data_IF_632038258185
#
_entry.id   IF_632038258185
#
_cell.length_a   1.000
_cell.length_b   1.000
_cell.length_c   1.000
_cell.angle_alpha   90.00
_cell.angle_beta   90.00
_cell.angle_gamma   90.00
#
_symmetry.space_group_name_H-M   'P 1'
#
loop_
_entity.id
_entity.type
_entity.pdbx_description
1 polymer ?
#
# COMPACT_ATOMS: atom_id res chain seq x y z
N UNK A 1 11.32 14.72 71.31
CA UNK A 1 11.32 12.86 71.05
C UNK A 1 9.61 12.70 69.77
N UNK A 2 10.22 12.79 68.58
CA UNK A 2 9.99 10.95 68.11
C UNK A 2 8.57 10.82 67.89
N UNK A 3 8.09 10.55 66.67
CA UNK A 3 8.80 10.48 65.37
C UNK A 3 7.49 10.70 64.39
N UNK A 4 7.89 10.96 63.16
CA UNK A 4 7.90 10.87 61.64
C UNK A 4 6.77 9.58 61.17
N UNK A 5 5.79 10.08 60.34
CA UNK A 5 5.13 9.33 58.89
C UNK A 5 4.77 10.49 58.23
N UNK A 6 5.19 11.61 57.42
CA UNK A 6 4.78 12.10 56.00
C UNK A 6 5.40 11.29 54.97
N UNK A 7 3.59 10.94 54.75
CA UNK A 7 3.55 9.56 53.30
C UNK A 7 3.81 10.41 52.40
N UNK A 8 4.60 10.61 51.64
CA UNK A 8 5.30 10.51 50.05
C UNK A 8 4.26 10.04 49.36
N UNK A 9 3.41 10.42 48.77
CA UNK A 9 2.20 9.48 47.81
C UNK A 9 3.52 10.81 46.16
N UNK A 10 4.39 10.26 45.75
CA UNK A 10 4.85 10.45 44.94
C UNK A 10 4.06 9.71 43.72
N UNK A 11 2.77 10.03 42.80
CA UNK A 11 2.28 9.41 41.91
C UNK A 11 2.90 9.38 41.34
N UNK A 12 4.38 9.02 40.61
CA UNK A 12 4.94 9.05 39.44
C UNK A 12 3.74 8.13 38.46
N UNK A 13 3.11 8.96 37.31
CA UNK A 13 2.34 8.99 36.26
C UNK A 13 3.04 9.06 35.25
N UNK A 14 3.85 7.52 34.96
CA UNK A 14 4.20 6.91 33.77
C UNK A 14 3.14 7.45 32.65
N UNK A 15 3.26 8.07 31.90
CA UNK A 15 2.50 8.56 30.49
C UNK A 15 3.68 7.77 29.81
N UNK A 16 2.85 6.32 29.85
CA UNK A 16 3.44 5.66 28.48
C UNK A 16 2.93 6.29 27.21
N UNK A 17 3.88 7.44 26.74
CA UNK A 17 3.54 7.46 25.37
C UNK A 17 3.97 6.21 24.35
N UNK A 18 2.69 5.62 24.09
CA UNK A 18 2.84 4.25 23.00
C UNK A 18 3.19 5.33 21.66
N UNK A 19 4.37 5.67 21.65
CA UNK A 19 5.18 5.61 20.11
C UNK A 19 4.47 4.32 19.58
N UNK A 20 3.40 4.45 19.03
CA UNK A 20 3.58 3.94 17.66
C UNK A 20 4.49 3.31 16.94
N UNK A 21 5.65 2.95 16.60
CA UNK A 21 6.71 3.29 15.56
C UNK A 21 5.96 2.08 14.84
N UNK A 22 5.27 2.73 13.64
CA UNK A 22 5.09 2.21 12.65
C UNK A 22 6.48 1.25 12.20
N UNK A 23 6.74 0.10 12.72
CA UNK A 23 7.73 -0.41 12.08
C UNK A 23 7.37 -0.20 10.49
N UNK A 24 8.64 0.48 9.85
CA UNK A 24 9.36 0.94 8.85
C UNK A 24 9.44 -0.29 8.16
N UNK A 25 9.02 -1.12 6.72
CA UNK A 25 9.49 -2.07 5.81
C UNK A 25 10.48 -1.34 5.50
N UNK A 26 12.12 -1.41 5.74
CA UNK A 26 13.03 -1.30 5.06
C UNK A 26 13.15 -2.07 3.59
N UNK A 27 12.71 -1.31 2.68
CA UNK A 27 12.05 -1.86 1.14
C UNK A 27 13.34 -2.25 0.94
N UNK A 28 13.64 -3.17 0.07
CA UNK A 28 14.73 -3.49 -0.75
C UNK A 28 13.89 -4.31 -2.30
N UNK A 29 14.56 -2.48 -3.10
CA UNK A 29 13.39 -2.52 -4.21
C UNK A 29 13.80 -3.89 -5.36
N UNK A 30 14.71 -4.74 -5.05
CA UNK A 30 14.84 -5.90 -6.07
C UNK A 30 14.13 -6.97 -5.81
N UNK A 31 13.87 -6.85 -4.41
CA UNK A 31 13.11 -7.84 -4.27
C UNK A 31 11.35 -8.02 -4.34
N UNK A 32 11.46 -6.92 -4.17
CA UNK A 32 9.56 -6.62 -4.41
C UNK A 32 9.34 -6.22 -6.32
N UNK A 33 10.57 -6.21 -7.27
CA UNK A 33 10.07 -6.48 -8.61
C UNK A 33 9.32 -7.57 -9.12
N UNK A 34 8.70 -7.43 -10.08
CA UNK A 34 8.28 -8.27 -10.94
C UNK A 34 6.81 -8.12 -11.07
N UNK A 35 5.80 -9.01 -11.00
CA UNK A 35 4.25 -8.88 -11.44
C UNK A 35 3.46 -9.08 -10.10
N UNK A 36 2.49 -8.65 -9.98
CA UNK A 36 1.46 -7.98 -8.95
C UNK A 36 0.08 -8.00 -8.84
N UNK A 37 -0.99 -8.86 -8.45
CA UNK A 37 -2.57 -8.67 -8.81
C UNK A 37 -2.88 -7.46 -7.53
N UNK A 38 -4.06 -6.99 -8.08
CA UNK A 38 -4.44 -5.93 -6.98
C UNK A 38 -5.66 -7.01 -6.59
N UNK A 39 -6.04 -6.83 -5.51
CA UNK A 39 -7.47 -8.05 -4.75
C UNK A 39 -8.26 -7.42 -3.61
N UNK A 40 -7.45 -5.55 -3.25
CA UNK A 40 -8.27 -4.85 -2.41
C UNK A 40 -7.63 -3.59 -2.45
N UNK A 41 -8.98 -2.81 -2.26
CA UNK A 41 -8.43 -1.28 -2.13
C UNK A 41 -8.92 -0.57 -0.67
N UNK A 42 -8.99 0.36 -0.43
CA UNK A 42 -9.54 0.97 0.90
C UNK A 42 -9.30 2.34 0.97
N UNK A 43 -10.05 3.26 0.97
CA UNK A 43 -9.95 4.35 1.34
C UNK A 43 -11.67 5.14 2.12
N UNK A 44 -11.17 6.06 3.13
CA UNK A 44 -11.83 7.18 3.75
C UNK A 44 -12.20 8.04 2.51
N UNK A 45 -12.16 8.00 1.49
CA UNK A 45 -12.82 8.79 0.47
C UNK A 45 -13.58 8.10 -0.65
N UNK A 46 -14.93 8.01 -0.16
CA UNK A 46 -15.75 7.30 -1.49
C UNK A 46 -15.38 7.55 -2.98
N UNK A 47 -15.22 9.10 -3.25
CA UNK A 47 -15.14 8.88 -5.02
C UNK A 47 -13.95 8.42 -5.59
N UNK A 48 -12.54 7.66 -4.44
CA UNK A 48 -11.66 7.13 -4.84
C UNK A 48 -12.37 5.51 -5.76
N UNK A 49 -13.19 5.32 -4.65
CA UNK A 49 -13.69 3.89 -4.69
C UNK A 49 -14.50 3.69 -6.53
N UNK A 50 -15.01 4.45 -6.77
CA UNK A 50 -16.21 4.93 -7.67
C UNK A 50 -15.08 4.59 -9.43
N UNK A 51 -13.79 4.95 -9.06
CA UNK A 51 -13.22 5.16 -10.25
C UNK A 51 -13.41 3.97 -11.29
N UNK A 52 -13.76 4.27 -12.23
CA UNK A 52 -14.36 3.52 -13.66
C UNK A 52 -12.53 2.82 -14.36
N UNK A 53 -11.93 3.27 -14.30
CA UNK A 53 -10.51 2.88 -14.95
C UNK A 53 -9.67 1.87 -13.65
N UNK A 54 -9.86 0.58 -13.14
CA UNK A 54 -9.44 -0.13 -12.33
C UNK A 54 -8.35 -0.74 -12.60
N UNK A 55 -6.96 -0.60 -11.65
CA UNK A 55 -5.96 -1.24 -12.17
C UNK A 55 -6.25 -2.98 -11.05
N UNK A 56 -6.07 -4.19 -12.28
CA UNK A 56 -6.08 -5.07 -12.09
C UNK A 56 -4.56 -5.65 -11.70
N UNK A 57 -3.48 -5.37 -12.38
CA UNK A 57 -2.16 -5.66 -11.78
C UNK A 57 -1.62 -4.65 -12.40
N UNK A 58 0.15 -4.98 -11.98
CA UNK A 58 1.56 -4.36 -11.80
C UNK A 58 2.29 -5.08 -12.22
N UNK A 59 3.38 -4.67 -13.00
CA UNK A 59 4.72 -4.79 -13.16
C UNK A 59 5.78 -3.72 -12.47
N UNK A 60 6.55 -3.98 -12.04
CA UNK A 60 7.38 -3.20 -11.09
C UNK A 60 8.91 -3.91 -11.69
N UNK A 61 9.95 -2.39 -12.46
CA UNK A 61 10.91 -2.63 -12.97
C UNK A 61 11.52 -1.87 -12.27
N UNK A 62 12.86 -2.00 -11.35
CA UNK A 62 13.98 -1.37 -10.57
C UNK A 62 15.34 -1.00 -11.29
N UNK A 63 15.51 0.38 -11.21
CA UNK A 63 16.63 0.64 -11.85
C UNK A 63 17.65 2.44 -11.49
N UNK A 64 18.25 1.76 -10.18
CA UNK A 64 19.04 2.67 -9.92
C UNK A 64 17.59 3.23 -8.77
N UNK A 65 17.30 4.55 -8.38
CA UNK A 65 16.53 5.26 -7.56
C UNK A 65 14.95 5.21 -8.11
N UNK A 66 15.01 4.55 -9.39
CA UNK A 66 13.81 4.56 -10.34
C UNK A 66 13.07 3.44 -10.37
N UNK A 67 11.90 4.15 -10.25
CA UNK A 67 10.86 2.38 -10.68
C UNK A 67 10.44 2.72 -12.04
N UNK A 68 10.11 1.75 -12.55
CA UNK A 68 8.63 1.51 -13.92
C UNK A 68 7.52 1.04 -13.32
N UNK A 69 6.68 1.28 -13.54
CA UNK A 69 5.32 0.52 -13.01
C UNK A 69 4.85 0.38 -14.41
N UNK A 70 4.41 -0.92 -14.95
CA UNK A 70 3.42 -1.13 -15.79
C UNK A 70 2.14 -1.82 -15.47
N UNK A 71 0.59 -0.78 -15.44
CA UNK A 71 -0.47 -1.27 -15.12
C UNK A 71 -0.85 -1.38 -15.71
N UNK A 72 -1.98 -2.75 -15.38
CA UNK A 72 -2.85 -2.94 -16.52
C UNK A 72 -4.51 -2.73 -15.86
N UNK A 73 -5.36 -2.18 -16.85
CA UNK A 73 -6.61 -2.20 -16.43
C UNK A 73 -7.61 -2.79 -17.65
N UNK A 74 -8.77 -3.27 -16.55
CA UNK A 74 -10.42 -3.11 -17.52
C UNK A 74 -10.64 -2.23 -18.27
N UNK A 75 -10.64 -1.88 -19.12
CA UNK A 75 -11.27 -0.84 -19.77
C UNK A 75 -12.65 -1.41 -20.95
N UNK A 76 -13.94 -1.21 -20.45
CA UNK A 76 -15.31 -1.67 -20.66
C UNK A 76 -15.18 -3.14 -22.04
N UNK A 77 -13.77 -3.51 -20.87
CA UNK A 77 -13.90 -5.23 -21.29
C UNK A 77 -12.68 -5.75 -22.21
N UNK A 78 -11.81 -4.16 -22.28
CA UNK A 78 -10.40 -4.72 -23.08
C UNK A 78 -9.25 -4.38 -21.77
N UNK A 79 -8.25 -5.11 -22.41
CA UNK A 79 -7.24 -5.26 -21.53
C UNK A 79 -6.14 -3.77 -22.07
N UNK A 80 -6.10 -2.63 -20.94
CA UNK A 80 -5.04 -1.86 -21.37
C UNK A 80 -3.94 -1.80 -20.23
N UNK A 81 -2.85 -1.39 -21.15
CA UNK A 81 -1.53 -1.19 -20.30
C UNK A 81 -1.24 0.31 -20.47
N UNK A 82 -0.90 0.76 -19.02
CA UNK A 82 -0.05 2.43 -19.32
C UNK A 82 1.10 1.94 -18.38
N UNK A 83 2.11 2.24 -18.80
CA UNK A 83 3.63 2.38 -18.32
C UNK A 83 3.90 3.97 -17.27
N UNK A 84 4.17 4.17 -16.26
CA UNK A 84 4.65 4.82 -15.58
C UNK A 84 6.30 5.12 -15.14
N UNK A 85 6.63 5.98 -15.11
CA UNK A 85 8.01 5.86 -14.91
C UNK A 85 8.00 6.82 -13.17
N UNK A 86 8.33 6.30 -11.82
CA UNK A 86 8.61 7.23 -10.54
C UNK A 86 10.05 7.00 -10.76
N UNK A 87 10.19 7.90 -9.20
CA UNK A 87 11.62 8.51 -8.52
C UNK A 87 11.06 8.48 -7.16
N UNK A 88 12.71 7.73 -6.33
CA UNK A 88 12.81 7.32 -4.92
C UNK A 88 12.66 8.99 -4.43
N UNK A 89 12.11 8.83 -3.32
CA UNK A 89 11.90 10.22 -2.09
C UNK A 89 13.01 10.21 -1.32
N UNK A 90 13.09 10.77 -0.13
CA UNK A 90 13.94 11.35 0.92
C UNK A 90 13.59 9.86 1.37
N UNK A 91 12.73 8.95 1.88
CA UNK A 91 11.90 7.96 2.29
C UNK A 91 12.30 6.82 1.53
N UNK A 92 12.87 5.86 2.05
CA UNK A 92 12.83 4.39 1.40
C UNK A 92 12.00 4.01 0.88
N UNK A 93 11.36 3.41 -0.18
CA UNK A 93 10.30 2.71 -0.93
C UNK A 93 8.83 3.57 -0.73
N UNK A 94 8.84 5.33 -0.77
CA UNK A 94 8.41 6.05 -1.04
C UNK A 94 8.80 6.79 -2.27
N UNK A 95 8.12 6.40 -3.73
CA UNK A 95 7.95 6.90 -4.75
C UNK A 95 7.45 8.01 -5.16
N UNK A 96 7.80 9.23 -6.65
CA UNK A 96 6.82 10.16 -6.48
C UNK A 96 6.44 9.34 -7.88
N UNK A 97 5.65 9.97 -8.99
CA UNK A 97 4.85 9.87 -10.39
C UNK A 97 4.49 11.69 -10.72
N UNK A 98 4.76 10.88 -12.22
CA UNK A 98 4.07 12.38 -12.70
C UNK A 98 2.45 12.33 -12.20
N UNK A 99 1.98 13.56 -11.40
CA UNK A 99 0.46 14.07 -11.95
C UNK A 99 0.32 14.53 -10.51
N UNK A 100 1.14 14.16 -9.70
CA UNK A 100 1.31 14.47 -8.04
C UNK A 100 1.02 13.54 -7.76
N UNK A 101 0.95 11.70 -8.25
CA UNK A 101 0.90 10.73 -7.70
C UNK A 101 2.33 10.09 -6.63
N UNK A 102 1.86 9.75 -5.62
CA UNK A 102 3.21 9.25 -4.58
C UNK A 102 2.50 7.84 -3.97
N UNK A 103 3.39 6.77 -4.47
CA UNK A 103 3.20 5.48 -3.57
C UNK A 103 4.59 5.22 -2.70
N UNK A 104 3.64 4.83 -1.51
CA UNK A 104 4.64 4.47 -0.34
C UNK A 104 4.10 2.66 0.19
N UNK A 105 5.55 2.17 -0.09
CA UNK A 105 4.82 0.38 0.63
C UNK A 105 5.08 0.54 2.01
N UNK A 106 3.96 0.57 2.99
CA UNK A 106 3.94 0.30 4.08
C UNK A 106 4.21 -0.93 4.43
N UNK A 107 3.83 -2.42 4.00
CA UNK A 107 4.32 -3.46 4.38
C UNK A 107 4.12 -4.58 2.62
N UNK A 108 5.46 -5.55 3.14
CA UNK A 108 5.74 -6.26 1.95
C UNK A 108 6.64 -7.92 2.56
N UNK A 109 6.07 -8.99 2.61
CA UNK A 109 7.04 -10.19 2.83
C UNK A 109 7.82 -10.39 1.17
N UNK A 110 7.72 -9.84 0.04
CA UNK A 110 8.50 -9.33 -1.14
C UNK A 110 7.35 -10.74 -2.19
N UNK A 111 7.19 -12.12 -0.96
CA UNK A 111 6.97 -13.69 -2.55
C UNK A 111 5.56 -13.67 -2.30
N UNK A 112 4.71 -12.83 -1.49
CA UNK A 112 3.16 -13.20 -1.16
C UNK A 112 2.45 -11.65 -1.54
N UNK A 113 2.45 -11.09 -0.40
CA UNK A 113 1.78 -9.90 -0.60
C UNK A 113 2.38 -8.32 -0.35
N UNK A 114 1.60 -7.16 -0.74
CA UNK A 114 2.51 -5.95 -0.88
C UNK A 114 1.43 -4.72 -0.47
N UNK A 115 1.65 -4.53 0.51
CA UNK A 115 0.44 -3.36 1.03
C UNK A 115 1.04 -1.66 0.70
N UNK A 116 0.58 -1.17 -0.22
CA UNK A 116 0.76 0.39 -1.13
C UNK A 116 -0.32 1.42 -0.19
N UNK A 117 0.41 2.44 -0.20
CA UNK A 117 -0.50 3.83 0.52
C UNK A 117 -0.06 4.25 -1.77
N UNK A 118 -1.32 5.05 -1.85
CA UNK A 118 -1.20 5.99 -2.83
C UNK A 118 -1.83 7.27 -2.69
N UNK A 119 -1.01 8.09 -2.73
CA UNK A 119 -1.64 9.37 -2.45
C UNK A 119 -1.17 10.28 -3.84
N UNK A 120 -2.88 10.78 -3.89
CA UNK A 120 -3.06 11.95 -5.24
C UNK A 120 -3.40 12.84 -5.00
N UNK A 121 -3.03 13.97 -5.12
CA UNK A 121 -3.16 15.37 -5.43
C UNK A 121 -3.94 15.71 -6.50
N UNK A 122 -5.14 16.02 -6.35
CA UNK A 122 -6.19 16.89 -6.92
C UNK A 122 -7.24 17.58 -6.27
N UNK A 123 -7.19 18.86 -7.17
CA UNK A 123 -7.90 20.11 -6.57
C UNK A 123 -7.61 20.92 -5.38
N UNK A 124 -6.45 20.90 -5.19
CA UNK A 124 -5.56 20.78 -4.23
C UNK A 124 -5.93 20.32 -2.76
N UNK A 125 -6.57 18.34 -3.08
CA UNK A 125 -6.91 18.04 -1.91
C UNK A 125 -6.20 16.82 -1.93
N UNK A 126 -5.61 15.85 -0.72
CA UNK A 126 -4.63 14.87 -0.80
C UNK A 126 -5.83 13.81 -0.89
N UNK A 127 -5.70 12.88 -1.79
CA UNK A 127 -6.71 11.35 -1.77
C UNK A 127 -5.76 10.03 -0.68
N UNK A 128 -6.24 9.32 -0.58
CA UNK A 128 -5.40 8.56 0.05
C UNK A 128 -6.30 6.83 -0.33
N UNK A 129 -5.42 6.14 -0.52
CA UNK A 129 -6.18 4.89 -1.18
C UNK A 129 -5.26 3.66 -0.57
N UNK A 130 -5.40 2.73 0.32
CA UNK A 130 -4.71 1.29 0.37
C UNK A 130 -4.80 0.64 -0.42
N UNK A 131 -3.89 -0.18 -1.12
CA UNK A 131 -4.11 -1.09 -2.00
C UNK A 131 -3.43 -2.29 -1.36
N UNK A 132 -4.34 -3.27 -1.54
CA UNK A 132 -3.21 -4.55 -0.87
C UNK A 132 -2.63 -5.36 -2.17
N UNK A 133 -1.83 -5.81 -2.78
CA UNK A 133 -1.79 -6.82 -4.27
C UNK A 133 -1.16 -8.07 -3.91
N UNK A 134 -0.90 -9.02 -4.77
CA UNK A 134 -0.24 -10.63 -4.42
C UNK A 134 -0.01 -10.57 -5.73
N UNK A 135 0.97 -11.55 -5.46
CA UNK A 135 1.84 -12.85 -6.63
C UNK A 135 0.58 -13.49 -7.18
N UNK A 136 0.33 -14.13 -6.55
CA UNK A 136 -0.99 -15.27 -6.92
C UNK A 136 -1.82 -14.78 -8.04
N UNK A 137 -2.31 -15.08 -8.67
CA UNK A 137 -3.67 -14.99 -9.52
C UNK A 137 -4.18 -15.51 -9.23
N UNK A 138 -4.44 -16.69 -8.28
CA UNK A 138 -5.95 -17.63 -7.98
C UNK A 138 -6.19 -17.26 -6.79
N UNK A 139 -5.38 -17.31 -5.89
CA UNK A 139 -5.66 -16.60 -4.67
C UNK A 139 -5.79 -15.33 -3.99
N UNK A 140 -6.26 -14.99 -2.87
CA UNK A 140 -6.18 -14.19 -2.12
C UNK A 140 -5.32 -14.32 -0.65
N UNK A 141 -3.87 -13.87 -1.02
CA UNK A 141 -2.77 -14.54 0.61
C UNK A 141 -3.65 -13.78 1.62
N UNK A 142 -4.03 -15.09 2.37
CA UNK A 142 -4.83 -15.06 3.76
C UNK A 142 -4.07 -14.10 4.99
N UNK A 143 -2.75 -14.87 5.02
CA UNK A 143 -2.02 -13.94 5.96
C UNK A 143 -1.73 -11.83 5.77
N UNK A 144 -1.42 -12.05 4.79
CA UNK A 144 -1.31 -10.38 3.97
C UNK A 144 -2.78 -9.81 3.99
N UNK A 145 -3.75 -10.63 3.46
CA UNK A 145 -5.22 -9.88 3.69
C UNK A 145 -6.01 -9.54 4.82
N UNK A 146 -5.59 -10.36 6.15
CA UNK A 146 -5.61 -10.12 7.27
C UNK A 146 -5.03 -9.07 7.89
N UNK A 147 -3.90 -8.70 7.75
CA UNK A 147 -2.87 -7.27 7.96
C UNK A 147 -3.65 -6.10 7.29
N UNK A 148 -3.79 -6.33 6.09
CA UNK A 148 -4.76 -5.39 5.45
C UNK A 148 -5.74 -5.12 6.34
N UNK A 149 -6.78 -5.74 6.13
CA UNK A 149 -7.80 -5.55 7.08
C UNK A 149 -7.84 -5.28 8.05
N UNK A 150 -6.72 -5.30 9.52
CA UNK A 150 -6.42 -4.82 10.09
C UNK A 150 -5.58 -3.26 10.10
N UNK A 151 -4.81 -3.16 9.25
CA UNK A 151 -4.58 -1.69 8.71
C UNK A 151 -5.56 -0.47 8.56
N UNK A 152 -6.98 -1.33 7.78
CA UNK A 152 -7.85 -0.45 7.18
C UNK A 152 -9.32 -0.29 7.79
N UNK A 153 -9.17 -1.11 9.15
CA UNK A 153 -10.52 -1.03 9.91
C UNK A 153 -11.19 0.48 10.54
N UNK A 154 -10.69 1.02 10.38
CA UNK A 154 -11.14 2.34 10.73
C UNK A 154 -11.17 3.25 9.12
N UNK A 155 -10.98 2.82 7.93
CA UNK A 155 -10.79 3.34 6.94
C UNK A 155 -12.22 2.31 6.45
N UNK A 156 -13.40 3.00 6.91
CA UNK A 156 -14.54 2.41 6.69
C UNK A 156 -15.14 1.87 5.29
N UNK A 157 -14.65 1.85 4.37
CA UNK A 157 -15.00 2.00 3.10
C UNK A 157 -13.40 1.04 2.46
N UNK A 158 -13.85 -0.30 2.00
CA UNK A 158 -13.22 -1.18 1.37
C UNK A 158 -13.59 -1.77 -0.05
N UNK A 159 -13.22 -1.96 -1.17
CA UNK A 159 -13.62 -2.91 -2.38
C UNK A 159 -12.49 -3.77 -2.51
N UNK A 160 -13.19 -5.33 -3.17
CA UNK A 160 -12.28 -6.32 -3.67
C UNK A 160 -12.08 -6.27 -5.03
N UNK A 161 -11.17 -6.39 -5.84
CA UNK A 161 -11.18 -6.54 -7.21
C UNK A 161 -11.69 -7.37 -7.67
N UNK A 162 -12.18 -7.38 -9.20
CA UNK A 162 -12.92 -8.20 -9.44
C UNK A 162 -12.54 -8.97 -10.24
N UNK A 163 -12.62 -10.32 -10.74
CA UNK A 163 -11.90 -11.23 -11.83
C UNK A 163 -10.74 -10.82 -12.41
N UNK A 164 -9.32 -10.86 -12.30
CA UNK A 164 -7.88 -9.89 -12.91
C UNK A 164 -7.51 -10.40 -14.26
N UNK A 165 -8.44 -11.04 -15.42
CA UNK A 165 -8.25 -11.51 -16.70
C UNK A 165 -7.15 -10.91 -17.46
N UNK A 166 -7.58 -9.17 -16.93
CA UNK A 166 -6.40 -8.34 -17.55
C UNK A 166 -4.67 -8.70 -16.59
N UNK A 167 -4.90 -8.93 -15.43
CA UNK A 167 -3.61 -8.98 -14.73
C UNK A 167 -2.59 -10.55 -14.84
N UNK A 168 -4.14 -11.42 -15.37
CA UNK A 168 -3.60 -12.66 -16.12
C UNK A 168 -2.77 -12.11 -17.49
N UNK A 169 -3.25 -11.80 -18.32
CA UNK A 169 -2.40 -11.73 -19.67
C UNK A 169 -1.26 -10.91 -19.27
N UNK A 170 -1.46 -10.17 -18.70
CA UNK A 170 -0.36 -9.22 -18.28
C UNK A 170 0.96 -9.98 -17.35
N UNK A 171 0.79 -11.16 -16.59
CA UNK A 171 1.60 -12.04 -16.22
C UNK A 171 2.01 -13.15 -17.37
N UNK A 172 1.17 -13.35 -18.55
CA UNK A 172 1.71 -14.34 -19.19
C UNK A 172 2.58 -13.96 -20.50
N UNK A 173 1.98 -12.35 -20.96
CA UNK A 173 2.87 -12.12 -21.84
C UNK A 173 4.20 -11.29 -21.18
N UNK A 174 5.07 -11.63 -20.37
CA UNK A 174 6.09 -11.62 -19.42
C UNK A 174 6.87 -12.78 -19.42
N UNK A 175 6.35 -13.97 -19.52
CA UNK A 175 6.96 -15.38 -19.10
C UNK A 175 7.77 -15.93 -21.02
#
# INVERSE_FOLDING_TARGET
MEARLLSNVCGFFLVFLLQAEATRVELVPEKIAGFWKEVAIASDQKLVLKAQRRVEGLFLTFSGGNVTVKAVYNSSGSCVTESSLGSERDTVGEFAFPGNREIHVLDTDYERYTILKLTLLWQGRNFHVLKYFTRSLENEDEPGFWRFREMTADQGLYMLARHGRCAELLKEGLV
#
